data_IF_046089825730
#
_entry.id   IF_046089825730
#
_cell.length_a   1.000
_cell.length_b   1.000
_cell.length_c   1.000
_cell.angle_alpha   90.00
_cell.angle_beta   90.00
_cell.angle_gamma   90.00
#
_symmetry.space_group_name_H-M   'P 1'
#
loop_
_entity.id
_entity.type
_entity.pdbx_description
1 polymer ?
#
# COMPACT_ATOMS: atom_id res chain seq x y z
N UNK A 1 14.10 12.47 -8.55
CA UNK A 1 12.61 12.71 -8.06
C UNK A 1 12.94 13.43 -6.37
N UNK A 2 11.54 14.00 -6.27
CA UNK A 2 11.45 14.51 -5.36
C UNK A 2 10.82 13.63 -4.24
N UNK A 3 10.80 14.45 -3.26
CA UNK A 3 9.69 13.59 -1.87
C UNK A 3 8.00 13.30 -2.37
N UNK A 4 7.93 14.46 -2.64
CA UNK A 4 6.70 14.09 -3.07
C UNK A 4 6.41 13.03 -4.37
N UNK A 5 7.01 13.06 -5.15
CA UNK A 5 6.65 12.05 -6.49
C UNK A 5 7.02 10.53 -5.64
N UNK A 6 8.08 10.72 -4.73
CA UNK A 6 8.52 8.98 -4.08
C UNK A 6 7.21 9.36 -3.51
N UNK A 7 6.70 9.47 -2.80
CA UNK A 7 5.78 9.74 -2.19
C UNK A 7 4.22 9.38 -2.42
N UNK A 8 4.02 9.36 -3.77
CA UNK A 8 2.82 9.65 -4.70
C UNK A 8 3.56 8.25 -5.05
N UNK A 9 4.59 7.59 -5.79
CA UNK A 9 4.59 6.58 -6.14
C UNK A 9 4.36 5.58 -5.28
N UNK A 10 4.81 5.78 -3.97
CA UNK A 10 4.71 4.64 -2.79
C UNK A 10 3.15 4.17 -2.65
N UNK A 11 2.26 5.64 -2.36
CA UNK A 11 0.49 5.78 -2.21
C UNK A 11 0.00 4.61 -3.35
N UNK A 12 0.97 5.18 -4.64
CA UNK A 12 0.19 4.19 -6.05
C UNK A 12 0.36 3.16 -5.56
N UNK A 13 1.70 2.31 -5.38
CA UNK A 13 1.83 0.96 -5.15
C UNK A 13 0.84 0.49 -4.50
N UNK A 14 0.88 1.05 -2.88
CA UNK A 14 -0.11 0.68 -1.75
C UNK A 14 -1.39 0.53 -2.25
N UNK A 15 -2.10 1.15 -3.23
CA UNK A 15 -3.71 1.58 -3.61
C UNK A 15 -3.58 0.42 -4.37
N UNK A 16 -2.69 -0.05 -5.57
CA UNK A 16 -2.69 -1.21 -6.31
C UNK A 16 -2.96 -2.59 -5.43
N UNK A 17 -1.92 -2.31 -4.73
CA UNK A 17 -1.94 -3.76 -3.53
C UNK A 17 -3.66 -4.21 -3.14
N UNK A 18 -4.05 -3.13 -2.64
CA UNK A 18 -5.02 -3.34 -2.15
C UNK A 18 -6.19 -3.49 -3.05
N UNK A 19 -6.17 -3.37 -4.52
CA UNK A 19 -7.38 -2.76 -5.30
C UNK A 19 -6.85 -4.85 -5.97
N UNK A 20 -6.05 -5.25 -6.13
CA UNK A 20 -5.45 -6.81 -6.26
C UNK A 20 -6.13 -7.37 -5.14
N UNK A 21 -5.93 -7.09 -3.96
CA UNK A 21 -6.50 -8.17 -2.53
C UNK A 21 -7.41 -8.08 -2.71
N UNK A 22 -9.01 -6.93 -3.13
CA UNK A 22 -10.14 -6.79 -3.16
C UNK A 22 -10.52 -7.84 -4.18
N UNK A 23 -9.77 -7.86 -5.15
CA UNK A 23 -10.45 -9.08 -6.63
C UNK A 23 -9.88 -10.41 -5.98
N UNK A 24 -8.86 -10.67 -4.88
CA UNK A 24 -8.71 -12.25 -4.87
C UNK A 24 -9.90 -12.56 -3.95
N UNK A 25 -10.06 -14.06 -4.45
CA UNK A 25 -10.94 -14.88 -3.85
C UNK A 25 -10.74 -15.69 -2.54
N UNK A 26 -9.31 -16.20 -2.72
CA UNK A 26 -8.55 -16.55 -1.83
C UNK A 26 -7.80 -16.07 -1.09
N UNK A 27 -6.96 -16.47 -0.30
CA UNK A 27 -6.03 -16.46 0.78
C UNK A 27 -4.64 -16.01 0.11
N UNK A 28 -4.25 -14.86 0.16
CA UNK A 28 -2.84 -14.45 -0.30
C UNK A 28 -2.21 -14.13 0.56
N UNK A 29 -1.19 -14.90 1.05
CA UNK A 29 -0.14 -14.72 1.94
C UNK A 29 0.81 -13.97 1.73
N UNK A 30 1.99 -13.77 0.44
CA UNK A 30 2.34 -13.04 0.34
C UNK A 30 1.73 -11.91 -0.06
N UNK A 31 0.44 -11.30 -0.32
CA UNK A 31 -0.11 -10.00 -1.19
C UNK A 31 0.04 -9.61 0.58
N UNK A 32 -0.45 -10.41 1.42
CA UNK A 32 -0.94 -9.65 2.32
C UNK A 32 0.64 -9.29 3.43
N UNK A 33 1.69 -9.88 2.95
CA UNK A 33 2.72 -9.13 3.84
C UNK A 33 3.15 -8.21 2.81
N UNK A 34 3.48 -8.42 2.02
CA UNK A 34 3.36 -6.99 0.96
C UNK A 34 2.64 -5.40 1.12
N UNK A 35 1.43 -5.70 1.59
CA UNK A 35 0.40 -4.72 2.10
C UNK A 35 1.09 -4.59 3.70
N UNK A 36 1.32 -5.16 4.41
CA UNK A 36 1.79 -4.97 6.01
C UNK A 36 3.68 -4.00 5.87
N UNK A 37 4.34 -4.75 4.74
CA UNK A 37 5.26 -4.02 4.87
C UNK A 37 5.17 -2.72 3.92
N UNK A 38 4.20 -2.32 3.08
CA UNK A 38 4.00 -1.03 2.49
C UNK A 38 3.00 0.13 3.30
N UNK A 39 2.27 -0.40 4.14
CA UNK A 39 2.30 0.55 5.17
C UNK A 39 3.04 0.97 6.12
N UNK A 40 3.72 -0.16 7.31
CA UNK A 40 4.93 0.21 7.56
C UNK A 40 5.72 1.18 6.77
N UNK A 41 6.48 1.36 5.43
CA UNK A 41 6.82 2.25 4.65
C UNK A 41 5.88 3.58 4.69
N UNK A 42 4.69 3.38 4.26
CA UNK A 42 4.27 5.10 4.08
C UNK A 42 4.19 5.08 5.82
N UNK A 43 3.86 4.62 6.88
CA UNK A 43 3.55 5.56 8.32
C UNK A 43 4.69 6.01 8.44
N UNK A 44 6.11 5.52 7.87
CA UNK A 44 7.23 5.96 8.24
C UNK A 44 7.58 7.48 7.46
N UNK A 45 7.15 7.17 6.50
CA UNK A 45 6.75 8.71 5.40
C UNK A 45 5.71 9.71 6.10
N UNK A 46 4.69 9.47 7.28
CA UNK A 46 3.94 10.20 7.62
C UNK A 46 2.92 10.09 6.93
N UNK A 47 2.56 9.47 6.02
CA UNK A 47 1.37 8.86 5.60
C UNK A 47 0.61 8.35 6.57
N UNK A 48 -0.96 8.53 6.11
CA UNK A 48 -2.35 7.38 7.03
C UNK A 48 -2.62 6.27 5.91
N UNK A 49 -2.30 5.42 6.20
CA UNK A 49 -3.01 4.73 5.38
C UNK A 49 -4.03 4.31 5.52
N UNK A 50 -4.87 4.94 6.40
CA UNK A 50 -6.59 4.02 6.69
C UNK A 50 -7.33 5.14 5.67
N UNK A 51 -7.17 6.16 5.16
CA UNK A 51 -7.65 6.75 4.27
C UNK A 51 -8.01 5.99 2.77
N UNK A 52 -6.94 4.95 2.26
CA UNK A 52 -6.62 4.29 1.38
C UNK A 52 -7.69 3.36 1.62
N UNK A 53 -8.12 2.36 2.80
CA UNK A 53 -8.84 0.89 2.87
C UNK A 53 -10.03 1.13 2.79
N UNK A 54 -10.56 0.14 1.62
CA UNK A 54 -12.01 0.18 2.09
C UNK A 54 -13.14 0.25 3.13
#
# INVERSE_FOLDING_TARGET
>A
MNQYEMINNEINYYVNLLRIKAAETAVNTELDYQLKVQENKLHALGVNTDNFKP
#
